data_IF_268628179799
#
_entry.id   IF_268628179799
#
_cell.length_a   1.000
_cell.length_b   1.000
_cell.length_c   1.000
_cell.angle_alpha   90.00
_cell.angle_beta   90.00
_cell.angle_gamma   90.00
#
_symmetry.space_group_name_H-M   'P 1'
#
loop_
_entity.id
_entity.type
_entity.pdbx_description
1 polymer ?
#
# COMPACT_ATOMS: atom_id res chain seq x y z
N UNK A 1 25.44 57.71 -39.38
CA UNK A 1 26.64 56.54 -40.32
C UNK A 1 26.82 55.58 -39.86
N UNK A 2 26.70 54.16 -39.78
CA UNK A 2 26.15 53.05 -40.43
C UNK A 2 25.90 52.29 -40.12
N UNK A 3 24.49 51.83 -39.53
CA UNK A 3 23.84 50.49 -41.27
C UNK A 3 24.23 49.60 -41.17
N UNK A 4 24.26 48.25 -40.77
CA UNK A 4 24.57 47.67 -41.40
C UNK A 4 23.29 46.81 -41.41
N UNK A 5 22.00 46.89 -42.20
CA UNK A 5 21.66 46.03 -42.24
C UNK A 5 21.86 44.88 -43.21
N UNK A 6 21.32 43.75 -43.01
CA UNK A 6 21.55 42.66 -44.34
C UNK A 6 20.34 41.73 -44.22
N UNK A 7 19.66 41.83 -45.25
CA UNK A 7 18.19 41.50 -45.21
C UNK A 7 18.32 40.08 -45.47
N UNK A 8 17.21 38.91 -45.12
CA UNK A 8 16.24 38.57 -46.04
C UNK A 8 16.46 37.25 -47.14
N UNK A 9 16.89 35.90 -46.78
CA UNK A 9 15.18 35.47 -47.31
C UNK A 9 15.06 34.11 -47.18
N UNK A 10 13.53 33.82 -46.71
CA UNK A 10 13.81 31.89 -46.65
C UNK A 10 14.57 31.19 -47.47
N UNK A 11 14.46 30.38 -47.37
CA UNK A 11 14.12 29.13 -48.17
C UNK A 11 13.02 27.79 -46.93
N UNK A 12 11.93 27.67 -48.13
CA UNK A 12 10.95 26.89 -47.20
C UNK A 12 11.36 25.74 -47.95
N UNK A 13 11.45 24.52 -47.02
CA UNK A 13 12.11 23.13 -47.33
C UNK A 13 11.12 22.53 -46.23
N UNK A 14 9.92 21.59 -46.72
CA UNK A 14 8.74 21.36 -46.15
C UNK A 14 9.71 19.90 -45.67
N UNK A 15 9.12 19.76 -44.13
CA UNK A 15 9.54 18.70 -43.19
C UNK A 15 9.02 19.12 -42.05
N UNK A 16 8.10 18.24 -41.29
CA UNK A 16 7.25 18.19 -40.36
C UNK A 16 8.29 18.86 -38.80
N UNK A 17 7.50 19.50 -38.04
CA UNK A 17 7.97 19.79 -37.42
C UNK A 17 7.86 19.16 -36.03
N UNK A 18 8.83 18.19 -35.73
CA UNK A 18 8.64 17.24 -34.72
C UNK A 18 9.00 17.79 -33.68
N UNK A 19 8.87 18.65 -33.02
CA UNK A 19 9.16 19.08 -31.59
C UNK A 19 8.96 18.25 -30.54
N UNK A 20 9.53 17.73 -29.51
CA UNK A 20 9.35 17.06 -28.41
C UNK A 20 9.50 18.03 -27.49
N UNK A 21 8.54 18.08 -26.10
CA UNK A 21 8.87 18.87 -25.54
C UNK A 21 9.10 17.69 -24.15
N UNK A 22 9.68 18.19 -22.95
CA UNK A 22 9.76 17.13 -21.68
C UNK A 22 9.28 17.73 -20.72
N UNK A 23 8.38 16.96 -20.37
CA UNK A 23 6.79 16.97 -19.44
C UNK A 23 7.55 15.99 -17.78
N UNK A 24 7.06 17.03 -17.38
CA UNK A 24 7.14 16.57 -15.77
C UNK A 24 6.02 16.27 -14.80
N UNK A 25 5.80 14.75 -14.70
CA UNK A 25 4.37 14.73 -14.28
C UNK A 25 5.22 14.29 -12.94
N UNK A 26 4.98 14.55 -11.38
CA UNK A 26 4.82 13.69 -10.11
C UNK A 26 6.69 13.37 -10.03
N UNK A 27 7.20 14.07 -10.63
CA UNK A 27 8.71 13.49 -10.53
C UNK A 27 8.98 12.60 -11.78
N UNK A 28 8.41 11.82 -12.52
CA UNK A 28 8.63 11.30 -13.85
C UNK A 28 8.95 12.14 -15.26
N UNK A 29 9.85 12.36 -15.52
CA UNK A 29 10.35 13.16 -16.48
C UNK A 29 9.68 12.38 -17.72
N UNK A 30 8.90 12.55 -18.83
CA UNK A 30 8.84 12.06 -20.25
C UNK A 30 8.76 13.14 -21.57
N UNK A 31 9.11 12.67 -22.77
CA UNK A 31 8.64 13.69 -23.98
C UNK A 31 7.79 13.17 -24.89
N UNK A 32 7.10 14.51 -24.97
CA UNK A 32 6.08 14.29 -25.69
C UNK A 32 5.90 15.33 -26.95
N UNK A 33 4.95 15.16 -28.23
CA UNK A 33 5.08 15.71 -29.21
C UNK A 33 4.09 17.09 -28.39
N UNK A 34 5.20 18.19 -29.18
CA UNK A 34 4.43 20.04 -29.12
C UNK A 34 3.16 20.11 -29.38
N UNK A 35 2.18 20.34 -28.60
CA UNK A 35 0.96 20.94 -29.44
C UNK A 35 1.19 22.06 -30.04
N UNK A 36 0.76 22.10 -31.84
CA UNK A 36 0.34 23.93 -32.27
C UNK A 36 -0.31 24.37 -31.45
N UNK A 37 0.46 25.43 -31.26
CA UNK A 37 0.10 26.93 -30.40
C UNK A 37 -1.06 27.65 -31.43
N UNK A 38 -2.39 27.60 -31.10
CA UNK A 38 -3.57 28.30 -31.73
C UNK A 38 -3.46 29.50 -32.63
N UNK A 39 -2.16 30.24 -32.38
CA UNK A 39 -1.75 31.78 -32.68
C UNK A 39 -1.53 31.53 -33.98
N UNK A 40 -0.88 31.19 -34.84
CA UNK A 40 -0.47 30.38 -36.08
C UNK A 40 -1.06 29.23 -36.90
N UNK A 41 -1.58 28.97 -37.50
CA UNK A 41 -2.36 28.25 -38.24
C UNK A 41 -3.13 28.93 -39.52
N UNK A 42 -2.69 28.20 -40.71
CA UNK A 42 -3.25 28.00 -42.06
C UNK A 42 -4.00 26.87 -41.87
N UNK A 43 -5.46 27.31 -41.88
CA UNK A 43 -6.56 25.60 -42.06
C UNK A 43 -6.17 24.26 -42.29
N UNK A 44 -6.51 23.64 -41.78
CA UNK A 44 -6.73 22.24 -42.02
C UNK A 44 -7.83 21.83 -41.27
N UNK A 45 -8.98 21.43 -41.65
CA UNK A 45 -10.45 21.11 -40.93
C UNK A 45 -10.48 19.69 -40.79
N UNK A 46 -10.36 19.32 -40.09
CA UNK A 46 -10.50 18.00 -40.22
C UNK A 46 -10.92 17.21 -38.25
N UNK A 47 -10.25 17.90 -37.41
CA UNK A 47 -9.53 17.32 -35.81
C UNK A 47 -10.39 18.02 -34.86
N UNK A 48 -11.49 18.62 -35.57
CA UNK A 48 -12.14 20.11 -34.26
C UNK A 48 -13.28 18.86 -32.82
N UNK A 49 -13.47 17.87 -33.31
CA UNK A 49 -13.58 17.14 -31.84
C UNK A 49 -12.78 16.19 -31.18
N UNK A 50 -11.47 15.83 -31.75
CA UNK A 50 -10.21 15.12 -30.84
C UNK A 50 -10.22 15.74 -30.00
N UNK A 51 -9.96 17.32 -29.30
CA UNK A 51 -9.23 17.82 -28.09
C UNK A 51 -9.89 17.81 -27.24
N UNK A 52 -10.95 18.20 -27.64
CA UNK A 52 -12.28 18.53 -26.32
C UNK A 52 -12.89 17.54 -25.34
N UNK A 53 -12.52 15.87 -26.64
CA UNK A 53 -12.40 14.84 -25.97
C UNK A 53 -11.77 13.93 -24.98
N UNK A 54 -10.46 14.70 -25.29
CA UNK A 54 -9.43 14.52 -25.12
C UNK A 54 -9.29 15.22 -23.05
N UNK A 55 -9.45 16.68 -23.34
CA UNK A 55 -9.30 17.49 -22.28
C UNK A 55 -10.49 16.59 -21.43
N UNK A 56 -12.01 16.37 -21.67
CA UNK A 56 -12.83 15.99 -20.31
C UNK A 56 -12.47 14.63 -19.75
N UNK A 57 -11.58 13.96 -20.66
CA UNK A 57 -10.75 12.43 -20.09
C UNK A 57 -9.95 12.80 -19.28
N UNK A 58 -9.24 13.42 -19.28
CA UNK A 58 -7.92 14.36 -18.44
C UNK A 58 -9.01 14.75 -17.02
N UNK A 59 -10.02 15.55 -17.49
CA UNK A 59 -10.91 16.27 -15.86
C UNK A 59 -11.22 14.96 -15.65
N UNK A 60 -11.95 14.30 -15.40
CA UNK A 60 -12.32 12.72 -15.50
C UNK A 60 -11.08 12.10 -14.45
N UNK A 61 -9.76 11.99 -15.33
CA UNK A 61 -8.25 11.39 -14.62
C UNK A 61 -7.81 12.05 -13.43
N UNK A 62 -8.34 13.49 -12.98
CA UNK A 62 -7.94 14.81 -11.89
C UNK A 62 -9.12 14.23 -11.24
N UNK A 63 -10.34 14.15 -11.24
CA UNK A 63 -11.12 14.18 -10.45
C UNK A 63 -11.25 12.70 -9.92
N UNK A 64 -10.78 11.31 -10.25
CA UNK A 64 -10.88 10.37 -9.65
C UNK A 64 -9.62 10.20 -9.43
N UNK A 65 -8.37 10.98 -9.25
CA UNK A 65 -6.74 11.39 -8.73
C UNK A 65 -7.66 11.86 -7.44
N UNK A 66 -8.28 12.98 -6.97
CA UNK A 66 -8.59 13.62 -5.91
C UNK A 66 -9.68 12.91 -5.37
N UNK A 67 -10.57 12.27 -5.37
CA UNK A 67 -11.87 11.65 -4.63
C UNK A 67 -10.77 10.25 -3.84
N UNK A 68 -9.99 9.67 -4.57
CA UNK A 68 -8.67 8.60 -4.62
C UNK A 68 -8.08 9.28 -3.05
N UNK A 69 -7.62 10.52 -3.39
CA UNK A 69 -6.29 10.54 -2.51
C UNK A 69 -7.07 11.27 -1.54
N UNK A 70 -8.31 11.93 -1.68
CA UNK A 70 -9.14 12.06 -0.60
C UNK A 70 -9.79 10.88 0.44
N UNK A 71 -10.31 10.32 -0.13
CA UNK A 71 -10.28 8.69 0.78
C UNK A 71 -9.42 8.27 1.50
N UNK A 72 -8.00 8.35 0.79
CA UNK A 72 -6.67 7.83 1.42
C UNK A 72 -6.26 8.77 2.50
N UNK A 73 -6.31 10.12 2.07
CA UNK A 73 -6.11 10.79 3.44
C UNK A 73 -7.19 10.45 4.56
N UNK A 74 -8.28 10.38 4.63
CA UNK A 74 -9.18 9.77 5.06
C UNK A 74 -9.09 8.79 6.36
N UNK A 75 -8.89 7.71 5.52
CA UNK A 75 -8.58 6.33 5.82
C UNK A 75 -7.57 6.84 7.05
N UNK A 76 -6.31 7.37 5.99
CA UNK A 76 -4.86 7.13 7.21
C UNK A 76 -5.61 8.47 8.53
N UNK A 77 -6.39 9.32 7.98
CA UNK A 77 -6.71 10.17 9.50
C UNK A 77 -7.13 9.41 10.67
N UNK A 78 -8.33 8.53 10.22
CA UNK A 78 -9.08 7.51 11.11
C UNK A 78 -7.62 6.88 11.90
N UNK A 79 -7.05 6.13 10.96
CA UNK A 79 -5.92 5.31 11.18
C UNK A 79 -5.06 6.12 12.07
N UNK A 80 -3.98 7.11 12.36
CA UNK A 80 -3.45 7.58 12.93
C UNK A 80 -4.52 8.17 14.83
N UNK A 81 -5.88 8.53 14.08
CA UNK A 81 -6.70 8.75 15.76
C UNK A 81 -6.28 7.38 16.46
N UNK A 82 -6.76 6.00 15.82
CA UNK A 82 -6.91 5.06 16.68
C UNK A 82 -5.59 4.63 17.45
N UNK A 83 -4.73 4.93 16.51
CA UNK A 83 -3.02 5.04 16.84
C UNK A 83 -2.70 5.75 17.97
N UNK A 84 -3.35 6.98 17.82
CA UNK A 84 -2.90 7.89 19.12
C UNK A 84 -4.10 7.74 20.45
N UNK A 85 -5.13 7.04 20.28
CA UNK A 85 -5.79 6.22 21.39
C UNK A 85 -5.60 5.46 22.10
N UNK A 86 -4.92 4.38 21.33
CA UNK A 86 -4.00 3.32 21.87
C UNK A 86 -2.97 3.68 22.48
N UNK A 87 -2.14 4.66 22.31
CA UNK A 87 -1.11 5.52 22.46
C UNK A 87 -1.30 6.25 23.71
N UNK A 88 -2.14 6.70 24.20
CA UNK A 88 -2.65 7.23 25.42
C UNK A 88 -3.31 6.29 26.20
N UNK A 89 -4.11 5.22 26.03
CA UNK A 89 -4.15 4.28 27.02
C UNK A 89 -3.25 3.72 27.71
N UNK A 90 -2.27 3.04 26.96
CA UNK A 90 -1.21 2.49 26.84
C UNK A 90 -0.01 3.16 28.06
N UNK A 91 -0.30 4.81 27.81
CA UNK A 91 0.20 5.58 28.90
C UNK A 91 -0.20 5.56 30.36
N UNK A 92 -1.71 5.65 29.75
CA UNK A 92 -2.32 5.60 30.99
C UNK A 92 -2.09 4.52 32.17
N UNK A 93 -2.30 3.04 31.51
CA UNK A 93 -2.12 1.52 32.32
C UNK A 93 -0.44 1.97 32.45
N UNK A 94 0.53 2.30 32.03
CA UNK A 94 1.74 2.44 32.82
C UNK A 94 2.02 3.32 33.82
N UNK A 95 1.22 4.88 33.64
CA UNK A 95 1.47 5.65 34.71
C UNK A 95 0.64 4.64 35.92
N UNK A 96 -0.19 4.34 35.89
CA UNK A 96 -1.40 3.19 36.76
C UNK A 96 -0.28 2.50 37.42
N UNK A 97 0.34 1.90 36.71
CA UNK A 97 1.06 0.74 37.11
C UNK A 97 2.35 1.19 37.98
N UNK A 98 3.01 2.36 37.91
CA UNK A 98 4.23 2.88 38.40
C UNK A 98 3.57 3.40 39.33
N UNK A 99 2.62 3.79 39.76
CA UNK A 99 1.57 4.20 40.83
C UNK A 99 1.62 3.51 41.73
N UNK A 100 1.33 2.36 41.74
CA UNK A 100 0.48 1.10 42.07
C UNK A 100 2.14 0.34 42.19
N UNK A 101 3.53 0.36 41.71
CA UNK A 101 4.07 -0.27 42.25
C UNK A 101 5.20 0.99 43.62
N UNK A 102 4.78 2.09 43.23
CA UNK A 102 5.37 3.28 44.08
C UNK A 102 4.78 2.90 45.69
N UNK A 103 3.17 2.87 45.45
CA UNK A 103 2.95 2.63 46.77
C UNK A 103 2.87 1.43 47.29
N UNK A 104 3.05 0.42 46.74
CA UNK A 104 3.33 -1.02 47.20
C UNK A 104 4.55 -0.87 48.05
N UNK A 105 5.91 -0.37 47.42
CA UNK A 105 7.09 -0.10 47.73
C UNK A 105 7.08 1.14 49.28
N UNK A 106 6.13 2.30 49.62
CA UNK A 106 6.02 3.03 50.45
C UNK A 106 5.78 2.16 51.45
N UNK A 107 4.81 1.19 51.14
CA UNK A 107 4.23 0.35 51.93
C UNK A 107 4.76 -0.35 52.48
N UNK A 108 5.40 -1.21 52.12
CA UNK A 108 6.79 -2.38 52.50
C UNK A 108 7.51 -1.58 52.83
N UNK A 109 7.83 -0.50 52.99
CA UNK A 109 8.88 0.45 53.91
C UNK A 109 8.82 0.70 55.40
N UNK A 110 6.94 1.38 55.00
CA UNK A 110 6.63 1.37 56.46
C UNK A 110 5.75 0.28 57.78
N UNK A 111 6.18 -0.59 56.63
CA UNK A 111 6.00 -2.14 57.59
C UNK A 111 7.12 -2.91 57.51
N UNK A 112 8.57 -2.17 57.57
CA UNK A 112 9.87 -2.70 58.27
C UNK A 112 9.68 -2.48 59.55
N UNK A 113 9.72 -3.38 60.24
CA UNK A 113 9.78 -3.51 61.73
C UNK A 113 10.83 -2.88 62.67
N UNK A 114 11.23 -1.60 63.11
CA UNK A 114 12.41 -1.79 63.91
C UNK A 114 12.65 -2.67 64.85
N UNK A 115 13.35 -3.75 64.36
CA UNK A 115 13.94 -4.93 65.53
C UNK A 115 15.36 -5.33 65.08
N UNK A 116 15.82 -4.32 66.52
CA UNK A 116 17.01 -4.95 66.43
C UNK A 116 16.73 -5.73 67.81
N UNK A 117 16.41 -6.96 67.50
CA UNK A 117 16.60 -8.21 68.34
C UNK A 117 16.22 -9.35 67.68
N UNK A 118 17.21 -10.46 67.40
CA UNK A 118 17.41 -11.78 67.34
C UNK A 118 16.56 -11.98 65.79
N UNK A 119 17.36 -12.55 64.74
CA UNK A 119 16.56 -13.38 63.64
C UNK A 119 16.67 -14.49 63.98
N UNK A 120 14.87 -14.61 63.54
CA UNK A 120 14.33 -15.75 63.47
C UNK A 120 15.05 -16.58 61.99
N UNK A 121 15.28 -17.27 61.92
CA UNK A 121 15.89 -18.44 60.51
C UNK A 121 14.79 -18.13 59.29
N UNK A 122 15.00 -18.01 58.11
CA UNK A 122 14.25 -17.52 56.66
C UNK A 122 12.98 -18.47 56.66
N UNK A 123 12.00 -18.31 57.17
CA UNK A 123 10.17 -18.69 57.12
C UNK A 123 10.56 -19.68 55.41
N UNK A 124 10.76 -20.94 55.41
CA UNK A 124 10.79 -21.90 54.29
C UNK A 124 9.33 -21.48 53.82
N UNK A 125 8.50 -21.56 54.29
CA UNK A 125 7.05 -21.41 53.69
C UNK A 125 6.42 -20.13 52.68
N UNK A 126 7.34 -19.19 53.75
CA UNK A 126 7.30 -17.88 52.66
C UNK A 126 7.66 -18.08 51.41
N UNK A 127 8.98 -18.39 50.94
CA UNK A 127 9.66 -18.84 49.96
C UNK A 127 9.15 -19.70 49.11
N UNK A 128 8.28 -20.34 49.80
CA UNK A 128 7.62 -21.31 49.21
C UNK A 128 6.17 -20.95 47.96
N UNK A 129 5.73 -20.45 48.92
CA UNK A 129 3.87 -19.51 49.00
C UNK A 129 4.61 -18.60 47.61
N UNK A 130 5.81 -17.67 47.71
CA UNK A 130 5.98 -16.89 46.48
C UNK A 130 6.21 -17.81 45.05
N UNK A 131 6.95 -19.02 45.30
CA UNK A 131 7.20 -19.42 44.15
C UNK A 131 6.54 -20.36 43.49
N UNK A 132 5.71 -20.57 44.26
CA UNK A 132 3.83 -21.07 43.79
C UNK A 132 2.81 -20.37 43.84
N UNK A 133 3.28 -18.87 43.58
CA UNK A 133 2.49 -17.85 43.45
C UNK A 133 2.93 -17.46 42.12
N UNK A 134 4.62 -17.51 41.97
CA UNK A 134 5.34 -17.15 40.40
C UNK A 134 4.93 -18.54 39.40
N UNK A 135 4.79 -19.51 39.49
CA UNK A 135 4.53 -20.47 39.24
C UNK A 135 3.00 -20.51 38.22
N UNK A 136 2.34 -20.08 39.30
CA UNK A 136 0.84 -20.03 39.00
C UNK A 136 0.56 -18.95 37.92
N UNK A 137 1.69 -17.82 37.97
CA UNK A 137 1.34 -16.64 37.02
C UNK A 137 2.23 -17.34 35.66
N UNK A 138 2.93 -17.97 35.58
CA UNK A 138 4.04 -18.27 34.53
C UNK A 138 2.87 -19.42 33.79
N UNK A 139 2.24 -20.28 34.74
CA UNK A 139 1.10 -20.87 33.92
C UNK A 139 0.42 -20.18 32.98
N UNK A 140 -0.53 -19.37 33.94
CA UNK A 140 -1.49 -18.58 33.35
C UNK A 140 -1.00 -17.66 32.48
N UNK A 141 0.50 -17.46 31.98
CA UNK A 141 1.25 -16.65 30.87
C UNK A 141 1.33 -17.47 29.42
N UNK A 142 1.77 -19.08 30.38
CA UNK A 142 1.65 -19.78 29.10
C UNK A 142 0.49 -20.17 28.19
N UNK A 143 -0.55 -19.98 28.66
CA UNK A 143 -1.80 -20.21 28.01
C UNK A 143 -2.04 -18.93 27.06
N UNK A 144 -2.05 -18.01 27.39
CA UNK A 144 -1.93 -16.31 26.97
C UNK A 144 -0.92 -16.49 25.37
N UNK A 145 0.53 -17.11 25.76
CA UNK A 145 1.21 -17.58 24.72
C UNK A 145 0.73 -18.37 23.27
N UNK A 146 0.57 -19.43 24.25
CA UNK A 146 -0.10 -20.27 23.44
C UNK A 146 -1.47 -20.29 22.26
N UNK A 147 -2.04 -19.52 23.04
CA UNK A 147 -3.63 -18.58 22.13
C UNK A 147 -3.08 -17.89 21.16
N UNK A 148 -1.77 -17.04 21.72
CA UNK A 148 -1.21 -15.88 20.73
C UNK A 148 -0.72 -16.72 19.27
N UNK A 149 0.16 -17.52 19.63
CA UNK A 149 1.08 -18.85 18.68
C UNK A 149 -0.01 -19.33 18.22
N UNK A 150 -1.34 -19.51 18.33
CA UNK A 150 -2.40 -20.59 17.91
C UNK A 150 -3.00 -19.28 16.51
N UNK A 151 -3.03 -18.48 16.52
CA UNK A 151 -4.11 -17.15 15.95
C UNK A 151 -2.95 -16.75 14.68
N UNK A 152 -1.03 -16.89 15.32
CA UNK A 152 -0.21 -16.73 14.39
C UNK A 152 -0.05 -17.77 13.43
N UNK A 153 -0.43 -19.10 13.77
CA UNK A 153 -0.07 -19.81 12.96
C UNK A 153 -1.41 -19.99 11.80
N UNK A 154 -2.72 -19.76 12.46
CA UNK A 154 -3.78 -19.14 11.70
C UNK A 154 -3.69 -18.43 10.76
N UNK A 155 -3.27 -17.45 10.90
CA UNK A 155 -2.86 -16.36 10.09
C UNK A 155 -2.09 -16.17 8.89
N UNK A 156 -0.95 -17.34 9.44
CA UNK A 156 -0.03 -17.43 8.29
C UNK A 156 -0.41 -18.71 7.13
N UNK A 157 -0.94 -19.67 7.89
CA UNK A 157 -1.76 -20.50 7.18
C UNK A 157 -3.15 -19.82 6.01
N UNK A 158 -3.78 -19.11 7.07
CA UNK A 158 -4.24 -18.24 5.66
C UNK A 158 -3.54 -17.30 4.57
N UNK A 159 -2.50 -16.62 4.68
CA UNK A 159 -1.33 -16.20 3.82
C UNK A 159 -0.69 -16.51 3.05
N UNK A 160 -0.33 -18.43 3.66
CA UNK A 160 -0.09 -18.77 2.24
C UNK A 160 -0.81 -19.67 1.53
N UNK A 161 -2.05 -19.45 1.71
CA UNK A 161 -3.21 -20.28 1.11
C UNK A 161 -4.16 -18.86 0.32
N UNK A 162 -3.52 -18.02 0.56
CA UNK A 162 -3.75 -16.94 -0.28
C UNK A 162 -2.76 -16.74 -1.53
N UNK A 163 -1.44 -16.64 -1.08
CA UNK A 163 -0.16 -16.64 -2.01
C UNK A 163 -0.19 -17.73 -2.73
N UNK A 164 -0.63 -18.74 -2.65
CA UNK A 164 -0.60 -20.12 -3.39
C UNK A 164 -1.94 -19.59 -4.61
N UNK A 165 -3.15 -19.40 -4.14
CA UNK A 165 -3.95 -18.48 -4.61
C UNK A 165 -3.73 -17.87 -5.81
N UNK A 166 -3.13 -16.92 -5.63
CA UNK A 166 -2.23 -16.16 -6.64
C UNK A 166 -1.33 -16.48 -7.03
N UNK A 167 -0.88 -17.55 -7.01
CA UNK A 167 0.59 -17.74 -7.63
C UNK A 167 -0.28 -19.04 -9.09
N UNK A 168 -0.85 -19.62 -8.41
CA UNK A 168 -1.32 -20.84 -8.85
C UNK A 168 -1.59 -20.14 -10.78
N UNK A 169 -2.57 -19.42 -10.99
CA UNK A 169 -3.14 -18.87 -12.21
C UNK A 169 -1.73 -18.45 -13.34
N UNK A 170 -0.70 -18.28 -12.85
CA UNK A 170 0.56 -18.02 -12.75
C UNK A 170 1.28 -19.20 -13.50
N UNK A 171 1.29 -20.07 -12.96
CA UNK A 171 1.96 -21.38 -13.03
C UNK A 171 0.66 -22.26 -13.89
N UNK A 172 -0.13 -21.71 -14.09
CA UNK A 172 -1.39 -22.78 -14.73
C UNK A 172 -1.30 -22.06 -16.82
N UNK A 173 -0.14 -21.29 -16.59
CA UNK A 173 -0.75 -20.36 -18.08
C UNK A 173 0.44 -21.70 -19.14
N UNK A 174 0.05 -21.66 -20.26
CA UNK A 174 0.22 -22.65 -21.35
C UNK A 174 1.71 -22.64 -21.77
N UNK A 175 2.37 -21.17 -21.27
CA UNK A 175 3.42 -20.76 -21.87
C UNK A 175 4.33 -21.62 -21.07
N UNK A 176 4.38 -22.12 -19.93
CA UNK A 176 5.19 -22.79 -19.18
C UNK A 176 4.88 -24.61 -18.86
N UNK A 177 3.93 -25.36 -20.11
CA UNK A 177 3.59 -26.03 -20.29
C UNK A 177 4.48 -26.46 -21.56
N UNK A 178 4.08 -27.83 -21.66
CA UNK A 178 5.06 -28.29 -22.99
C UNK A 178 5.08 -27.44 -24.43
N UNK A 179 5.74 -27.45 -25.56
CA UNK A 179 5.87 -26.39 -26.51
C UNK A 179 4.38 -26.84 -27.10
N UNK A 180 4.04 -28.70 -27.04
CA UNK A 180 2.99 -28.71 -28.18
C UNK A 180 1.75 -28.50 -27.26
N UNK A 181 1.57 -28.45 -25.97
CA UNK A 181 0.77 -28.12 -25.39
C UNK A 181 0.17 -26.78 -25.63
N UNK A 182 1.03 -25.85 -25.30
CA UNK A 182 1.06 -24.51 -25.84
C UNK A 182 0.52 -24.22 -27.08
N UNK A 183 1.20 -25.00 -28.19
CA UNK A 183 0.69 -25.06 -29.52
C UNK A 183 -1.04 -25.09 -29.76
N UNK A 184 -1.41 -25.96 -29.02
CA UNK A 184 -3.02 -26.72 -28.83
C UNK A 184 -3.25 -25.37 -28.43
N UNK A 185 -3.29 -25.44 -26.98
CA UNK A 185 -3.74 -24.33 -26.39
C UNK A 185 -3.91 -22.54 -27.37
N UNK A 186 -3.13 -22.52 -28.06
CA UNK A 186 -2.97 -20.91 -28.88
C UNK A 186 -3.89 -21.00 -29.89
N UNK A 187 -3.78 -22.75 -30.90
CA UNK A 187 -4.66 -22.55 -32.16
C UNK A 187 -6.20 -22.91 -32.02
N UNK A 188 -6.81 -23.13 -30.22
CA UNK A 188 -8.33 -23.40 -30.01
C UNK A 188 -8.63 -21.71 -29.48
N UNK A 189 -8.12 -21.18 -29.83
CA UNK A 189 -8.59 -19.67 -30.08
C UNK A 189 -8.78 -18.55 -30.98
N UNK A 190 -8.28 -19.61 -32.21
CA UNK A 190 -8.81 -18.44 -33.36
C UNK A 190 -9.11 -19.32 -34.90
N UNK A 191 -10.13 -20.22 -34.47
CA UNK A 191 -10.60 -20.98 -35.52
C UNK A 191 -12.05 -21.29 -35.38
N UNK A 192 -12.75 -20.51 -34.02
CA UNK A 192 -14.19 -20.89 -33.89
C UNK A 192 -14.97 -19.86 -34.05
N UNK A 193 -14.67 -18.70 -34.81
CA UNK A 193 -15.36 -17.51 -34.83
C UNK A 193 -15.88 -16.78 -35.75
N UNK A 194 -15.75 -18.10 -37.32
CA UNK A 194 -15.84 -17.60 -38.47
C UNK A 194 -17.22 -18.05 -38.84
N UNK A 195 -17.95 -18.96 -38.37
CA UNK A 195 -19.27 -20.22 -39.30
C UNK A 195 -20.75 -19.32 -38.97
N UNK A 196 -21.06 -18.38 -38.29
CA UNK A 196 -22.52 -18.37 -38.34
C UNK A 196 -23.14 -16.94 -38.76
N UNK A 197 -22.67 -16.34 -40.23
CA UNK A 197 -23.19 -15.39 -40.75
C UNK A 197 -23.41 -15.27 -42.18
N UNK A 198 -23.70 -16.89 -42.45
CA UNK A 198 -24.16 -17.25 -44.14
C UNK A 198 -25.32 -18.27 -43.39
N UNK A 199 -26.63 -17.45 -43.35
CA UNK A 199 -27.94 -18.62 -43.90
C UNK A 199 -29.27 -18.18 -43.03
N UNK A 200 -29.17 -16.91 -43.24
CA UNK A 200 -31.24 -16.27 -43.09
C UNK A 200 -31.32 -16.06 -44.54
N UNK A 201 -31.94 -16.73 -45.92
CA UNK A 201 -32.35 -16.01 -47.10
C UNK A 201 -33.13 -17.08 -47.28
N UNK A 202 -34.73 -16.83 -46.75
CA UNK A 202 -36.28 -17.11 -47.34
C UNK A 202 -36.82 -16.43 -46.33
#
# INVERSE_FOLDING_TARGET
MDAAVSSTTALSGGGDSDEWELCNDDGFIYKRRKRPRPDHAPSSTAAAGAPALEHEAELRRRDHKRKFLAGLREMYGREIAQWERLSTTLQEIEERAETHRSHRQLREEQQRPEEAAEAPAPDLGSACAMVDELVLQAEAQEVIIRDMSDLCDVAEAMCEAEEERLKQPLFDLPVWSSPRSLMEALCDQDFCNNDDNALQLT
#
